data_IF_104758143161
#
_entry.id   IF_104758143161
#
_cell.length_a   1.000
_cell.length_b   1.000
_cell.length_c   1.000
_cell.angle_alpha   90.00
_cell.angle_beta   90.00
_cell.angle_gamma   90.00
#
_symmetry.space_group_name_H-M   'P 1'
#
loop_
_entity.id
_entity.type
_entity.pdbx_description
1 polymer ?
#
# COMPACT_ATOMS: atom_id res chain seq x y z
N UNK A 1 70.92 1.63 -12.00
CA UNK A 1 70.14 0.75 -11.09
C UNK A 1 69.05 1.04 -11.82
N UNK A 2 68.03 0.35 -12.50
CA UNK A 2 66.85 -0.37 -12.82
C UNK A 2 65.71 -0.84 -12.27
N UNK A 3 65.40 -0.92 -11.09
CA UNK A 3 64.27 -1.78 -10.56
C UNK A 3 63.03 -1.48 -11.33
N UNK A 4 62.81 -2.86 -12.26
CA UNK A 4 61.61 -3.07 -12.53
C UNK A 4 60.38 -4.10 -11.49
N UNK A 5 59.32 -2.98 -11.72
CA UNK A 5 58.67 -3.23 -10.84
C UNK A 5 57.64 -4.35 -12.26
N UNK A 6 57.80 -5.63 -11.69
CA UNK A 6 56.51 -6.41 -12.53
C UNK A 6 55.87 -6.50 -11.82
N UNK A 7 54.84 -6.14 -11.87
CA UNK A 7 53.47 -6.02 -11.93
C UNK A 7 52.36 -7.65 -12.00
N UNK A 8 52.68 -8.19 -11.00
CA UNK A 8 51.85 -9.85 -11.27
C UNK A 8 50.65 -9.49 -11.03
N UNK A 9 50.19 -9.37 -12.44
CA UNK A 9 48.95 -10.06 -12.81
C UNK A 9 48.03 -11.34 -12.97
N UNK A 10 48.07 -11.90 -11.40
CA UNK A 10 47.48 -13.09 -11.35
C UNK A 10 45.58 -13.25 -12.41
N UNK A 11 46.67 -14.35 -12.99
CA UNK A 11 45.66 -14.71 -14.12
C UNK A 11 44.72 -15.53 -13.49
N UNK A 12 43.40 -15.54 -12.88
CA UNK A 12 42.62 -16.08 -12.39
C UNK A 12 42.48 -17.51 -13.63
N UNK A 13 42.59 -18.84 -13.16
CA UNK A 13 42.85 -19.85 -13.62
C UNK A 13 41.34 -20.45 -13.97
N UNK A 14 40.98 -21.17 -15.12
CA UNK A 14 39.54 -21.68 -15.69
C UNK A 14 38.94 -22.35 -14.78
N UNK A 15 39.65 -23.30 -13.97
CA UNK A 15 38.48 -23.75 -12.84
C UNK A 15 38.34 -22.70 -12.04
N UNK A 16 38.81 -21.74 -11.39
CA UNK A 16 38.20 -20.63 -10.43
C UNK A 16 36.98 -19.82 -11.39
N UNK A 17 37.03 -19.22 -12.45
CA UNK A 17 36.76 -18.53 -13.14
C UNK A 17 35.30 -19.34 -13.52
N UNK A 18 35.15 -20.72 -13.81
CA UNK A 18 33.47 -21.11 -13.78
C UNK A 18 33.12 -21.70 -12.20
N UNK A 19 33.53 -22.04 -11.08
CA UNK A 19 33.85 -21.78 -9.93
C UNK A 19 32.60 -20.34 -9.80
N UNK A 20 33.54 -19.36 -9.96
CA UNK A 20 33.24 -18.12 -10.14
C UNK A 20 31.37 -18.07 -11.03
N UNK A 21 31.32 -18.41 -12.15
CA UNK A 21 30.22 -18.54 -12.59
C UNK A 21 29.24 -19.06 -12.19
N UNK A 22 29.69 -20.57 -11.80
CA UNK A 22 28.55 -21.68 -11.10
C UNK A 22 27.96 -20.77 -9.77
N UNK A 23 28.83 -20.09 -9.04
CA UNK A 23 28.83 -19.55 -7.42
C UNK A 23 27.34 -18.62 -7.91
N UNK A 24 27.46 -17.52 -9.22
CA UNK A 24 26.65 -16.68 -9.56
C UNK A 24 25.33 -17.28 -9.70
N UNK A 25 25.48 -18.00 -10.83
CA UNK A 25 24.32 -19.16 -11.17
C UNK A 25 23.74 -19.56 -9.95
N UNK A 26 24.09 -20.20 -8.88
CA UNK A 26 23.45 -20.70 -8.03
C UNK A 26 23.18 -19.81 -6.67
N UNK A 27 23.58 -18.69 -6.72
CA UNK A 27 23.16 -17.22 -6.35
C UNK A 27 22.03 -16.52 -6.59
N UNK A 28 22.05 -16.18 -8.28
CA UNK A 28 20.76 -15.97 -8.74
C UNK A 28 19.74 -16.95 -8.91
N UNK A 29 19.58 -18.53 -8.89
CA UNK A 29 18.68 -18.46 -8.54
C UNK A 29 17.90 -19.03 -7.30
N UNK A 30 18.73 -19.07 -6.04
CA UNK A 30 18.69 -19.19 -4.95
C UNK A 30 17.50 -17.34 -4.52
N UNK A 31 17.97 -16.81 -5.36
CA UNK A 31 17.56 -15.41 -5.47
C UNK A 31 16.45 -15.00 -5.93
N UNK A 32 16.10 -15.77 -6.93
CA UNK A 32 14.90 -15.94 -7.85
C UNK A 32 13.59 -16.81 -7.00
N UNK A 33 14.52 -17.83 -6.13
CA UNK A 33 13.25 -18.75 -5.82
C UNK A 33 12.91 -18.20 -4.59
N UNK A 34 13.71 -17.33 -3.89
CA UNK A 34 13.31 -16.73 -2.48
C UNK A 34 12.00 -15.11 -3.27
N UNK A 35 12.62 -14.76 -3.73
CA UNK A 35 11.50 -13.71 -4.24
C UNK A 35 10.37 -14.16 -4.66
N UNK A 36 9.64 -15.34 -5.30
CA UNK A 36 8.80 -15.81 -5.74
C UNK A 36 7.74 -16.45 -4.27
N UNK A 37 8.90 -17.24 -3.15
CA UNK A 37 8.57 -17.17 -1.72
C UNK A 37 7.95 -16.51 -0.81
N UNK A 38 8.75 -15.29 -0.75
CA UNK A 38 8.75 -14.10 0.44
C UNK A 38 6.94 -13.41 -0.27
N UNK A 39 6.81 -13.18 -0.87
CA UNK A 39 4.84 -12.90 -0.86
C UNK A 39 3.90 -14.14 -0.31
N UNK A 40 4.35 -15.15 0.03
CA UNK A 40 3.41 -16.08 0.50
C UNK A 40 3.90 -16.39 1.91
N UNK A 41 5.71 -16.45 2.22
CA UNK A 41 6.03 -17.04 3.42
C UNK A 41 6.32 -15.87 4.59
N UNK A 42 6.19 -14.77 4.30
CA UNK A 42 6.86 -13.08 5.09
C UNK A 42 5.83 -11.85 5.23
N UNK A 43 4.61 -12.52 6.17
CA UNK A 43 3.94 -11.27 6.82
C UNK A 43 4.06 -10.35 7.74
N UNK A 44 5.63 -9.41 7.95
CA UNK A 44 5.10 -8.41 8.92
C UNK A 44 4.74 -7.39 9.27
N UNK A 45 4.89 -6.76 10.64
CA UNK A 45 4.04 -5.55 10.97
C UNK A 45 5.16 -4.19 10.59
N UNK A 46 4.84 -3.64 9.79
CA UNK A 46 5.59 -2.35 10.03
C UNK A 46 4.74 -1.18 10.63
N UNK A 47 6.09 -0.40 11.77
CA UNK A 47 5.31 0.28 13.06
C UNK A 47 6.22 1.78 12.95
N UNK A 48 5.12 2.53 13.05
CA UNK A 48 5.09 4.13 12.45
C UNK A 48 4.91 5.10 14.20
N UNK A 49 5.22 5.55 14.93
CA UNK A 49 5.43 6.56 15.80
C UNK A 49 5.20 7.76 15.34
N UNK A 50 4.20 8.79 15.02
CA UNK A 50 4.33 10.17 14.51
C UNK A 50 3.87 10.55 15.51
N UNK A 51 3.75 12.22 15.81
CA UNK A 51 3.14 13.30 16.19
C UNK A 51 3.51 14.35 15.25
N UNK A 52 2.36 14.01 14.34
CA UNK A 52 2.11 14.99 13.29
C UNK A 52 1.87 16.98 14.00
N UNK A 53 1.49 17.85 13.51
CA UNK A 53 1.82 19.22 14.13
C UNK A 53 0.49 19.57 13.96
N UNK A 54 -0.59 18.93 13.33
CA UNK A 54 -1.68 19.12 13.65
C UNK A 54 -2.90 18.05 14.49
N UNK A 55 -2.13 16.96 15.28
CA UNK A 55 -2.53 16.32 15.72
C UNK A 55 -2.54 16.59 17.02
N UNK A 56 -3.13 16.51 18.02
CA UNK A 56 -3.32 16.94 19.28
C UNK A 56 -2.17 16.29 20.07
N UNK A 57 -1.91 16.97 21.44
CA UNK A 57 -1.09 16.33 22.15
C UNK A 57 -1.40 15.29 23.05
N UNK A 58 -0.82 13.89 22.98
CA UNK A 58 -1.25 13.43 24.18
C UNK A 58 -3.05 12.54 23.83
N UNK A 59 -3.30 13.21 22.49
CA UNK A 59 -4.43 11.83 21.71
C UNK A 59 -3.90 10.32 20.87
N UNK A 60 -3.87 9.63 22.02
CA UNK A 60 -3.08 8.53 21.04
C UNK A 60 -4.18 7.52 20.53
N UNK A 61 -4.06 7.71 18.83
CA UNK A 61 -4.88 6.79 18.51
C UNK A 61 -3.76 5.61 17.34
N UNK A 62 -4.17 4.27 17.51
CA UNK A 62 -3.80 3.23 17.02
C UNK A 62 -4.19 2.63 15.60
N UNK A 63 -3.70 2.64 14.34
CA UNK A 63 -4.57 2.73 13.00
C UNK A 63 -3.61 1.18 11.93
N UNK A 64 -4.58 0.75 12.31
CA UNK A 64 -3.90 -0.48 11.19
C UNK A 64 -4.43 -0.35 9.98
N UNK A 65 -3.74 -0.33 8.64
CA UNK A 65 -3.56 -0.16 7.65
C UNK A 65 -3.19 -1.48 6.67
N UNK A 66 -4.28 -2.02 6.00
CA UNK A 66 -4.23 -2.82 5.05
C UNK A 66 -4.27 -2.25 3.44
N UNK A 67 -3.41 -2.41 2.22
CA UNK A 67 -3.30 -2.12 1.31
C UNK A 67 -2.87 -2.89 0.11
N UNK A 68 -3.66 -3.03 -0.92
CA UNK A 68 -3.13 -3.50 -2.11
C UNK A 68 -3.24 -5.82 -2.18
N UNK A 69 -4.35 -5.58 -1.66
CA UNK A 69 -4.35 -7.44 -1.03
C UNK A 69 -4.18 -7.96 -2.51
N UNK A 70 -4.73 -7.67 -3.65
CA UNK A 70 -4.79 -8.60 -4.63
C UNK A 70 -5.39 -9.68 -4.64
N UNK A 71 -6.51 -10.11 -3.87
CA UNK A 71 -6.73 -11.47 -3.73
C UNK A 71 -6.65 -12.13 -4.81
N UNK A 72 -6.40 -13.51 -4.93
CA UNK A 72 -5.68 -14.80 -5.91
C UNK A 72 -5.35 -15.53 -5.75
N UNK A 73 -5.38 -16.78 -5.97
CA UNK A 73 -4.41 -18.34 -6.16
C UNK A 73 -3.72 -17.94 -6.72
N UNK A 74 -2.83 -18.66 -6.58
CA UNK A 74 -2.29 -19.18 -5.14
C UNK A 74 -1.68 -18.45 -4.40
N UNK A 75 -1.38 -17.02 -4.65
CA UNK A 75 -0.25 -16.02 -3.87
C UNK A 75 -1.14 -15.36 -2.56
N UNK A 76 -1.78 -14.82 -3.10
CA UNK A 76 -3.17 -14.18 -1.97
C UNK A 76 -4.74 -14.71 -1.92
N UNK A 77 -4.28 -15.85 -1.49
CA UNK A 77 -5.57 -16.73 -1.18
C UNK A 77 -6.76 -16.77 -0.01
N UNK A 78 -7.63 -17.16 0.11
CA UNK A 78 -8.79 -16.55 1.24
C UNK A 78 -7.87 -17.48 2.37
N UNK A 79 -7.35 -18.20 2.82
CA UNK A 79 -6.37 -18.43 3.77
C UNK A 79 -5.75 -17.46 4.26
N UNK A 80 -5.02 -16.82 3.30
CA UNK A 80 -3.71 -16.07 3.50
C UNK A 80 -4.49 -14.50 3.99
N UNK A 81 -5.70 -14.40 3.63
CA UNK A 81 -6.36 -13.00 3.73
C UNK A 81 -6.92 -13.60 5.15
N UNK A 82 -7.31 -14.89 5.42
CA UNK A 82 -7.95 -15.12 7.09
C UNK A 82 -6.50 -14.45 8.04
N UNK A 83 -5.72 -15.08 7.63
CA UNK A 83 -4.49 -14.95 8.27
C UNK A 83 -4.10 -13.42 8.91
N UNK A 84 -4.10 -12.69 7.75
CA UNK A 84 -3.94 -11.43 7.70
C UNK A 84 -5.26 -10.65 8.85
N UNK A 85 -6.10 -10.86 8.91
CA UNK A 85 -7.15 -10.79 9.63
C UNK A 85 -6.96 -10.87 11.20
N UNK A 86 -6.69 -11.77 11.31
CA UNK A 86 -5.95 -12.67 12.46
C UNK A 86 -4.81 -11.78 13.19
N UNK A 87 -4.30 -11.63 12.55
CA UNK A 87 -2.70 -11.22 12.68
C UNK A 87 -3.12 -9.23 12.87
N UNK A 88 -3.86 -8.46 11.93
CA UNK A 88 -4.72 -7.81 12.34
C UNK A 88 -5.40 -7.21 13.45
N UNK A 89 -6.29 -8.11 14.23
CA UNK A 89 -7.14 -8.07 15.23
C UNK A 89 -6.42 -8.58 16.58
N UNK A 90 -5.00 -9.06 16.35
CA UNK A 90 -4.10 -9.42 17.18
C UNK A 90 -3.63 -8.11 17.81
N UNK A 91 -3.48 -7.28 16.63
CA UNK A 91 -2.47 -5.83 17.06
C UNK A 91 -3.56 -4.89 17.95
N UNK A 92 -4.61 -5.44 17.85
CA UNK A 92 -5.87 -4.06 18.94
C UNK A 92 -5.89 -3.06 18.18
N UNK A 93 -6.12 -2.74 17.37
CA UNK A 93 -5.82 -1.17 16.67
C UNK A 93 -7.29 -0.49 16.82
N UNK A 94 -7.17 1.12 17.09
CA UNK A 94 -8.33 2.01 17.64
C UNK A 94 -9.38 1.55 16.41
N UNK A 95 -8.82 2.06 15.20
CA UNK A 95 -9.71 2.00 13.89
C UNK A 95 -8.67 0.87 12.72
N UNK A 96 -9.22 0.52 11.53
CA UNK A 96 -8.69 -0.44 10.76
C UNK A 96 -8.71 0.59 9.15
N UNK A 97 -7.97 0.56 8.28
CA UNK A 97 -8.14 1.59 7.30
C UNK A 97 -7.67 0.27 6.15
N UNK A 98 -8.58 0.52 4.96
CA UNK A 98 -7.89 -0.62 4.13
C UNK A 98 -8.27 0.49 2.98
N UNK A 99 -6.60 0.52 2.06
CA UNK A 99 -6.22 1.63 0.92
C UNK A 99 -6.69 0.96 -0.49
N UNK A 100 -7.41 0.28 -0.81
CA UNK A 100 -7.85 -0.37 -1.78
C UNK A 100 -7.05 -1.59 -3.13
N UNK A 101 -7.22 -1.75 -3.72
CA UNK A 101 -6.49 -2.79 -4.65
C UNK A 101 -6.87 -4.33 -3.93
N UNK A 102 -8.06 -4.51 -4.05
CA UNK A 102 -8.23 -5.93 -3.45
C UNK A 102 -8.49 -7.08 -4.49
N UNK A 103 -8.74 -6.84 -6.00
CA UNK A 103 -8.52 -7.52 -6.66
C UNK A 103 -7.20 -8.24 -7.20
N UNK A 104 -7.27 -8.91 -8.00
CA UNK A 104 -6.08 -9.66 -8.47
C UNK A 104 -5.11 -8.91 -9.34
N UNK A 105 -3.98 -8.17 -9.17
CA UNK A 105 -2.93 -7.34 -10.18
C UNK A 105 -2.12 -7.77 -10.92
N UNK A 106 -2.49 -9.25 -11.17
CA UNK A 106 -1.80 -9.92 -12.46
C UNK A 106 -2.38 -11.03 -12.81
N UNK A 107 -2.05 -11.07 -13.90
CA UNK A 107 -2.08 -12.74 -14.63
C UNK A 107 -1.63 -14.13 -14.27
N UNK A 108 -0.85 -14.11 -13.35
CA UNK A 108 0.26 -15.43 -13.11
C UNK A 108 -0.57 -15.75 -11.78
N UNK A 109 -2.21 -16.51 -12.42
CA UNK A 109 -2.97 -16.76 -11.05
C UNK A 109 -3.67 -18.21 -11.44
N UNK A 110 -3.84 -18.80 -10.72
CA UNK A 110 -4.89 -20.22 -11.52
C UNK A 110 -6.20 -19.52 -11.04
N UNK A 111 -6.80 -18.91 -10.10
CA UNK A 111 -8.28 -18.85 -9.92
C UNK A 111 -7.77 -17.15 -9.41
N UNK A 112 -8.77 -16.35 -9.88
CA UNK A 112 -9.18 -14.81 -9.30
C UNK A 112 -10.35 -15.34 -8.30
N UNK A 113 -9.81 -14.59 -7.20
CA UNK A 113 -11.17 -14.94 -6.29
C UNK A 113 -12.21 -13.73 -6.46
N UNK A 114 -13.81 -14.05 -6.62
CA UNK A 114 -14.69 -13.10 -6.59
C UNK A 114 -14.62 -12.07 -5.36
N UNK A 115 -15.29 -10.91 -5.81
CA UNK A 115 -15.21 -9.88 -4.68
C UNK A 115 -15.94 -10.65 -3.61
N UNK A 116 -16.99 -11.26 -3.99
CA UNK A 116 -17.64 -11.82 -2.63
C UNK A 116 -17.71 -12.36 -1.69
N UNK A 117 -16.48 -13.36 -2.07
CA UNK A 117 -15.73 -14.87 -1.02
C UNK A 117 -14.59 -13.32 -0.46
N UNK A 118 -13.49 -12.61 -0.94
CA UNK A 118 -12.51 -12.04 -0.24
C UNK A 118 -13.36 -11.40 0.98
N UNK A 119 -14.92 -10.65 0.46
CA UNK A 119 -15.16 -9.32 1.34
C UNK A 119 -15.70 -10.14 2.64
N UNK A 120 -15.85 -11.13 2.52
CA UNK A 120 -16.57 -12.32 3.60
C UNK A 120 -15.44 -12.35 4.83
N UNK A 121 -14.58 -12.78 4.19
CA UNK A 121 -13.19 -13.20 5.11
C UNK A 121 -12.99 -12.00 5.60
N UNK A 122 -12.50 -10.77 4.88
CA UNK A 122 -12.43 -9.32 5.66
C UNK A 122 -13.30 -9.01 6.41
N UNK A 123 -14.95 -9.28 6.40
CA UNK A 123 -15.90 -8.83 7.68
C UNK A 123 -15.36 -9.53 9.28
N UNK A 124 -14.20 -10.51 8.90
CA UNK A 124 -13.87 -11.08 10.43
C UNK A 124 -12.65 -9.51 11.02
N UNK A 125 -12.75 -8.88 10.20
CA UNK A 125 -11.85 -7.46 10.48
C UNK A 125 -12.64 -6.90 11.81
N UNK A 126 -12.18 -6.79 12.97
CA UNK A 126 -12.56 -5.27 13.72
C UNK A 126 -11.77 -5.06 15.23
N UNK A 127 -12.68 -3.06 14.94
CA UNK A 127 -11.86 -2.70 15.69
C UNK A 127 -13.06 -2.02 16.27
N UNK A 128 -12.48 -0.99 17.42
CA UNK A 128 -13.44 -0.24 18.05
C UNK A 128 -14.19 1.16 17.03
N UNK A 129 -13.30 1.63 16.55
CA UNK A 129 -13.71 2.93 15.55
C UNK A 129 -13.91 2.30 14.31
N UNK A 130 -14.10 1.12 14.14
CA UNK A 130 -14.49 0.81 12.91
C UNK A 130 -13.64 0.07 11.88
N UNK A 131 -14.34 -0.12 10.90
CA UNK A 131 -13.48 -0.68 9.48
C UNK A 131 -13.95 0.39 8.19
N UNK A 132 -12.67 0.61 7.83
CA UNK A 132 -12.82 2.02 6.62
C UNK A 132 -12.32 1.48 5.16
N UNK A 133 -12.78 1.62 4.17
CA UNK A 133 -12.01 1.65 2.78
C UNK A 133 -12.55 2.52 2.28
N UNK A 134 -11.15 3.23 1.23
CA UNK A 134 -11.39 3.74 -0.60
C UNK A 134 -11.26 2.07 -1.25
N UNK A 135 -11.00 2.77 -2.38
CA UNK A 135 -11.27 1.61 -3.67
C UNK A 135 -9.33 2.33 -4.23
N UNK A 136 -8.79 1.29 -5.02
CA UNK A 136 -7.62 1.28 -5.51
C UNK A 136 -7.98 1.34 -6.96
N UNK A 137 -6.82 1.23 -8.37
CA UNK A 137 -6.77 1.30 -9.43
C UNK A 137 -7.19 0.23 -9.88
N UNK A 138 -7.03 -0.78 -9.45
CA UNK A 138 -7.19 -2.39 -10.12
C UNK A 138 -9.21 -2.74 -9.35
N UNK A 139 -9.55 -2.24 -8.40
CA UNK A 139 -10.96 -2.47 -8.32
C UNK A 139 -11.64 -1.62 -9.36
N UNK A 140 -11.02 -0.53 -9.94
CA UNK A 140 -11.87 0.05 -11.15
C UNK A 140 -11.57 -0.63 -12.85
N UNK A 141 -10.17 -1.07 -12.53
CA UNK A 141 -9.47 -1.75 -13.78
C UNK A 141 -10.00 -2.88 -14.11
N UNK A 142 -10.38 -3.99 -13.30
CA UNK A 142 -11.04 -5.14 -13.37
C UNK A 142 -12.77 -5.26 -14.23
N UNK A 143 -13.19 -3.58 -13.30
CA UNK A 143 -14.59 -3.74 -13.42
C UNK A 143 -14.94 -3.25 -15.06
N UNK A 144 -14.93 -4.10 -16.00
CA UNK A 144 -15.35 -3.80 -17.45
C UNK A 144 -16.53 -3.64 -17.69
N UNK A 145 -17.82 -3.05 -16.31
CA UNK A 145 -18.46 -2.42 -17.00
C UNK A 145 -18.36 -1.24 -16.15
N UNK A 146 -17.95 -0.73 -15.26
CA UNK A 146 -17.34 0.82 -14.80
C UNK A 146 -16.40 1.68 -15.79
N UNK A 147 -15.40 0.60 -16.23
CA UNK A 147 -14.50 0.98 -17.23
C UNK A 147 -15.17 1.51 -18.81
N UNK A 148 -15.86 0.90 -19.34
CA UNK A 148 -16.71 1.15 -20.42
C UNK A 148 -17.84 1.85 -20.28
N UNK A 149 -18.54 2.04 -19.12
CA UNK A 149 -19.78 3.26 -18.96
C UNK A 149 -18.54 4.82 -18.13
N UNK A 150 -17.96 4.63 -17.46
CA UNK A 150 -16.82 5.51 -16.88
C UNK A 150 -17.44 6.16 -16.26
N UNK A 151 -18.17 5.60 -15.52
CA UNK A 151 -19.53 5.89 -14.10
C UNK A 151 -19.93 4.45 -13.74
N UNK A 152 -20.61 4.46 -12.06
CA UNK A 152 -20.93 3.18 -11.56
C UNK A 152 -20.19 2.86 -10.37
N UNK A 153 -21.00 2.03 -9.52
CA UNK A 153 -20.47 1.43 -8.36
C UNK A 153 -19.91 -0.24 -8.47
N UNK A 154 -18.38 -0.13 -8.50
CA UNK A 154 -17.62 -1.29 -8.83
C UNK A 154 -18.12 -2.55 -7.57
N UNK A 155 -17.94 -3.82 -8.47
CA UNK A 155 -18.12 -5.22 -7.93
C UNK A 155 -17.36 -5.02 -6.47
N UNK A 156 -15.70 -4.54 -6.56
CA UNK A 156 -15.23 -4.14 -5.14
C UNK A 156 -16.20 -3.62 -4.24
N UNK A 157 -16.39 -2.55 -4.37
CA UNK A 157 -17.10 -1.50 -3.42
C UNK A 157 -18.64 -2.28 -2.60
N UNK A 158 -19.31 -2.76 -3.56
CA UNK A 158 -20.88 -3.76 -3.51
C UNK A 158 -20.30 -4.54 -2.68
N UNK A 159 -19.44 -5.50 -2.62
CA UNK A 159 -18.74 -6.74 -1.79
C UNK A 159 -18.64 -6.37 -0.35
N UNK A 160 -17.90 -5.18 -0.78
CA UNK A 160 -17.63 -4.40 0.93
C UNK A 160 -18.89 -3.86 1.75
N UNK A 161 -19.57 -2.92 0.90
CA UNK A 161 -20.80 -2.76 1.46
C UNK A 161 -21.87 -3.66 1.88
N UNK A 162 -21.76 -4.41 1.23
CA UNK A 162 -22.80 -5.68 1.46
C UNK A 162 -21.97 -6.36 3.11
N UNK A 163 -20.99 -6.64 3.59
CA UNK A 163 -20.42 -7.20 4.61
C UNK A 163 -19.83 -6.06 5.54
N UNK A 164 -21.08 -4.86 5.63
CA UNK A 164 -20.65 -3.93 6.48
C UNK A 164 -19.82 -3.09 6.35
N UNK A 165 -18.36 -3.15 5.39
CA UNK A 165 -17.68 -2.25 5.77
C UNK A 165 -17.87 -1.23 4.50
N UNK A 166 -17.74 -0.08 5.39
CA UNK A 166 -18.34 1.32 4.09
C UNK A 166 -17.17 2.02 3.50
N UNK A 167 -16.92 1.93 2.31
CA UNK A 167 -16.26 2.62 1.10
C UNK A 167 -16.38 3.99 0.91
N UNK A 168 -15.13 4.81 1.20
CA UNK A 168 -15.24 6.33 1.12
C UNK A 168 -14.87 6.57 -0.24
N UNK A 169 -15.43 7.46 -0.98
CA UNK A 169 -15.16 7.84 -2.43
C UNK A 169 -15.56 9.98 -2.83
N UNK A 170 -14.32 10.36 -2.70
CA UNK A 170 -14.52 11.96 -2.18
C UNK A 170 -15.55 12.10 -1.09
N UNK A 171 -15.37 11.36 0.12
CA UNK A 171 -16.32 11.36 1.48
C UNK A 171 -15.76 11.71 2.35
N UNK A 172 -16.28 11.91 3.51
CA UNK A 172 -15.63 11.84 4.84
C UNK A 172 -16.52 11.06 6.12
N UNK A 173 -15.93 11.18 6.92
CA UNK A 173 -16.59 10.62 8.47
C UNK A 173 -15.74 11.45 9.95
N UNK A 174 -16.41 11.76 10.64
CA UNK A 174 -16.49 11.97 11.45
C UNK A 174 -16.19 10.93 12.72
N UNK A 175 -15.34 10.95 13.37
CA UNK A 175 -15.14 9.91 14.29
C UNK A 175 -14.62 10.21 15.88
N UNK A 176 -15.06 9.79 16.88
CA UNK A 176 -14.45 10.40 18.20
C UNK A 176 -13.63 8.95 18.89
N UNK A 177 -12.40 9.28 19.69
CA UNK A 177 -11.94 8.51 20.73
C UNK A 177 -11.96 9.31 21.88
N UNK A 178 -12.41 8.73 22.89
CA UNK A 178 -12.24 9.41 24.29
C UNK A 178 -12.36 11.02 24.16
N UNK A 179 -13.68 11.19 23.82
CA UNK A 179 -14.57 12.43 23.63
C UNK A 179 -13.44 13.42 22.60
N UNK A 180 -12.42 13.14 21.74
CA UNK A 180 -11.57 13.37 20.84
C UNK A 180 -11.77 13.40 20.01
N UNK A 181 -12.47 14.24 18.88
CA UNK A 181 -12.83 14.18 16.89
C UNK A 181 -11.80 14.11 16.41
N UNK A 182 -11.97 13.70 15.06
CA UNK A 182 -11.02 13.64 13.92
C UNK A 182 -11.69 13.22 12.60
N UNK A 183 -11.27 13.62 11.90
CA UNK A 183 -11.92 13.20 10.42
C UNK A 183 -11.24 11.85 9.88
N UNK A 184 -12.12 11.33 8.77
CA UNK A 184 -11.17 10.25 8.32
C UNK A 184 -11.68 10.48 7.07
N UNK A 185 -10.82 11.19 5.87
CA UNK A 185 -11.60 11.84 4.70
C UNK A 185 -10.99 10.23 3.35
N UNK A 186 -11.91 9.72 2.86
CA UNK A 186 -11.53 8.87 1.49
C UNK A 186 -11.65 9.30 0.36
N UNK A 187 -9.96 9.09 -0.41
CA UNK A 187 -10.52 10.28 -1.99
C UNK A 187 -10.77 9.20 -3.10
N UNK A 188 -11.26 9.17 -4.00
CA UNK A 188 -11.48 8.83 -5.01
C UNK A 188 -10.02 8.61 -5.67
N UNK A 189 -9.80 7.45 -7.19
CA UNK A 189 -8.75 6.63 -6.95
C UNK A 189 -7.92 7.64 -8.51
N UNK A 190 -6.73 8.21 -8.18
CA UNK A 190 -6.40 9.08 -9.14
C UNK A 190 -6.16 8.52 -10.42
N UNK A 191 -6.17 7.13 -10.52
CA UNK A 191 -6.16 5.95 -12.18
C UNK A 191 -7.19 5.38 -12.09
N UNK A 192 -8.35 5.79 -11.78
CA UNK A 192 -9.46 4.53 -11.46
C UNK A 192 -9.90 4.23 -13.32
N UNK A 193 -9.79 5.06 -13.92
CA UNK A 193 -10.10 5.33 -15.99
C UNK A 193 -9.34 4.81 -16.47
N UNK A 194 -8.42 3.93 -17.25
CA UNK A 194 -7.83 3.71 -18.31
C UNK A 194 -7.80 4.41 -19.43
N UNK A 195 -6.76 5.16 -20.25
CA UNK A 195 -6.60 5.74 -20.99
C UNK A 195 -7.52 5.07 -22.36
N UNK A 196 -8.35 5.96 -22.81
CA UNK A 196 -9.39 5.42 -23.94
C UNK A 196 -8.01 5.27 -24.96
N UNK A 197 -8.31 3.79 -25.68
CA UNK A 197 -7.31 3.54 -26.78
C UNK A 197 -8.11 3.89 -27.90
N UNK A 198 -7.20 4.59 -28.48
CA UNK A 198 -7.17 5.19 -29.91
C UNK A 198 -7.91 6.18 -30.66
N UNK A 199 -9.93 5.96 -30.32
CA UNK A 199 -10.55 6.25 -30.82
C UNK A 199 -11.57 6.98 -30.00
N UNK A 200 -11.14 7.34 -28.41
CA UNK A 200 -12.06 8.24 -27.75
C UNK A 200 -10.92 9.35 -27.11
N UNK A 201 -11.69 10.55 -27.04
CA UNK A 201 -11.46 11.50 -26.67
C UNK A 201 -11.18 11.19 -24.81
N UNK A 202 -9.65 11.89 -24.46
CA UNK A 202 -9.25 11.21 -23.07
C UNK A 202 -9.66 11.67 -21.89
N UNK A 203 -10.93 10.78 -21.52
CA UNK A 203 -11.51 11.63 -20.12
C UNK A 203 -10.44 11.80 -18.69
N UNK A 204 -10.71 12.05 -17.98
CA UNK A 204 -10.40 12.21 -16.53
C UNK A 204 -10.08 10.65 -16.50
N UNK A 205 -8.34 10.69 -15.97
CA UNK A 205 -8.49 9.37 -15.73
C UNK A 205 -8.70 8.96 -14.14
N UNK A 206 -8.60 10.34 -13.43
CA UNK A 206 -8.93 9.84 -11.90
C UNK A 206 -10.33 10.57 -11.46
N UNK A 207 -10.59 10.12 -10.41
CA UNK A 207 -11.44 10.46 -10.24
C UNK A 207 -11.67 11.46 -8.74
N UNK A 208 -10.39 11.47 -8.62
CA UNK A 208 -9.77 12.26 -6.68
C UNK A 208 -10.15 13.91 -7.03
N UNK A 209 -11.01 14.26 -5.91
CA UNK A 209 -11.47 15.85 -5.62
C UNK A 209 -10.94 16.02 -4.08
N UNK A 210 -9.51 16.55 -4.22
CA UNK A 210 -9.29 16.64 -2.81
C UNK A 210 -10.22 17.64 -2.34
N UNK A 211 -10.21 18.68 -3.12
CA UNK A 211 -10.79 20.05 -2.22
C UNK A 211 -12.11 20.13 -2.17
N UNK A 212 -13.25 19.17 -3.02
CA UNK A 212 -14.37 18.79 -2.53
C UNK A 212 -14.46 18.25 -1.33
N UNK A 213 -13.48 17.18 -0.94
CA UNK A 213 -13.54 16.10 -0.08
C UNK A 213 -13.23 16.92 1.09
N UNK A 214 -11.99 17.66 1.33
CA UNK A 214 -11.72 18.22 2.60
C UNK A 214 -12.86 19.31 2.62
N UNK A 215 -13.45 20.35 2.08
CA UNK A 215 -14.67 21.00 1.98
C UNK A 215 -15.79 20.46 3.07
N UNK A 216 -16.20 19.04 2.99
CA UNK A 216 -16.74 18.35 3.49
C UNK A 216 -16.16 18.33 5.51
N UNK A 217 -15.02 18.99 5.74
CA UNK A 217 -14.85 19.01 6.75
C UNK A 217 -14.94 20.32 7.45
N UNK A 218 -16.23 20.24 8.49
CA UNK A 218 -16.72 21.33 8.97
C UNK A 218 -16.09 21.88 10.37
N UNK A 219 -15.34 21.65 11.11
CA UNK A 219 -14.78 22.03 12.03
C UNK A 219 -13.11 21.80 12.21
N UNK A 220 -12.62 22.10 12.70
CA UNK A 220 -11.37 22.41 13.04
C UNK A 220 -10.20 20.98 13.80
N UNK A 221 -11.08 19.71 14.40
CA UNK A 221 -10.71 18.43 14.59
C UNK A 221 -9.95 17.90 13.03
N UNK A 222 -8.68 16.90 13.53
CA UNK A 222 -7.51 16.71 12.74
C UNK A 222 -8.11 15.78 11.93
N UNK A 223 -7.74 15.69 10.60
CA UNK A 223 -7.67 15.17 9.85
C UNK A 223 -6.86 14.05 9.13
N UNK A 224 -7.05 12.55 9.02
CA UNK A 224 -6.37 11.78 8.57
C UNK A 224 -6.86 11.28 6.88
N UNK A 225 -6.20 11.65 5.80
CA UNK A 225 -6.53 11.20 4.48
C UNK A 225 -6.26 9.76 3.98
N UNK A 226 -6.71 9.13 3.53
CA UNK A 226 -7.11 7.96 2.62
C UNK A 226 -7.11 8.19 1.40
N UNK A 227 -5.61 7.84 0.55
CA UNK A 227 -5.82 8.11 -0.93
C UNK A 227 -4.54 6.98 -1.17
N UNK A 228 -5.45 6.02 -2.01
CA UNK A 228 -4.59 4.91 -2.93
C UNK A 228 -3.57 5.21 -3.39
N UNK A 229 -2.89 6.58 -4.52
CA UNK A 229 -1.30 6.53 -4.72
C UNK A 229 -1.41 7.77 -4.19
N UNK A 230 0.05 7.45 -3.75
CA UNK A 230 0.93 8.57 -2.80
C UNK A 230 0.81 10.29 -3.60
N UNK A 231 0.80 10.34 -4.50
CA UNK A 231 1.30 11.18 -5.54
C UNK A 231 0.51 12.47 -5.27
N UNK A 232 -0.66 12.37 -4.75
CA UNK A 232 -1.48 13.40 -4.17
C UNK A 232 -1.12 14.34 -3.37
N UNK A 233 -0.02 13.58 -2.30
CA UNK A 233 0.17 14.53 -0.88
C UNK A 233 1.32 15.85 -2.02
N UNK A 234 1.93 15.82 -2.85
CA UNK A 234 2.51 16.78 -3.57
C UNK A 234 1.38 18.33 -3.53
N UNK A 235 -0.58 17.99 -3.21
CA UNK A 235 -1.09 19.05 -3.45
C UNK A 235 -1.96 19.18 -1.98
N UNK A 236 -1.99 18.01 -1.29
CA UNK A 236 -2.37 17.94 -0.03
C UNK A 236 -1.95 19.35 1.40
N UNK A 237 -3.10 19.69 1.45
CA UNK A 237 -2.68 21.51 2.45
C UNK A 237 -2.17 20.83 3.73
N UNK A 238 -1.81 21.79 4.70
CA UNK A 238 -1.16 21.40 5.74
C UNK A 238 -2.43 21.16 6.88
N UNK A 239 -3.55 21.38 6.46
CA UNK A 239 -4.92 20.93 7.62
C UNK A 239 -4.63 19.66 8.16
N UNK A 240 -4.48 18.71 6.84
CA UNK A 240 -4.28 16.90 6.89
C UNK A 240 -3.14 16.97 7.68
N UNK A 241 -3.19 15.92 9.44
CA UNK A 241 -2.44 15.33 10.20
C UNK A 241 -1.54 14.43 8.97
N UNK A 242 -2.15 13.40 8.49
CA UNK A 242 -1.76 12.25 8.19
C UNK A 242 -1.84 11.79 7.01
N UNK A 243 -1.48 11.21 5.40
CA UNK A 243 -1.65 10.60 4.31
C UNK A 243 -1.54 9.05 4.87
N UNK A 244 -2.28 8.11 4.02
CA UNK A 244 -1.84 6.94 4.38
C UNK A 244 -2.04 6.84 2.74
N UNK A 245 -1.01 5.78 2.09
CA UNK A 245 -1.31 5.32 0.95
C UNK A 245 -0.68 3.87 0.71
N UNK A 246 -1.22 3.23 -0.08
CA UNK A 246 -0.42 1.95 -1.03
C UNK A 246 -0.28 2.16 -2.19
N UNK A 247 -0.57 1.39 -3.28
CA UNK A 247 -0.29 1.13 -4.67
C UNK A 247 1.02 1.39 -5.56
N UNK A 248 1.77 1.40 -4.76
CA UNK A 248 3.32 1.41 -5.11
C UNK A 248 3.96 -0.28 -4.94
N UNK A 249 3.68 -0.68 -3.95
CA UNK A 249 3.76 -2.21 -3.32
C UNK A 249 5.40 -2.00 -3.17
N UNK A 250 6.16 -0.71 -2.58
CA UNK A 250 7.63 -0.41 -2.31
C UNK A 250 8.29 -0.79 -3.82
N UNK A 251 7.44 -0.91 -4.89
CA UNK A 251 8.27 -1.83 -6.21
C UNK A 251 8.53 -2.67 -5.95
N UNK A 252 8.37 -4.06 -5.31
CA UNK A 252 8.42 -4.92 -5.47
C UNK A 252 10.08 -5.57 -4.84
N UNK A 253 10.55 -4.82 -5.69
CA UNK A 253 12.05 -4.78 -5.37
C UNK A 253 13.09 -3.84 -4.92
N UNK A 254 13.25 -3.98 -3.38
CA UNK A 254 14.06 -2.71 -3.15
C UNK A 254 15.15 -3.53 -2.61
N UNK A 255 16.46 -2.87 -3.25
CA UNK A 255 17.97 -3.09 -2.68
C UNK A 255 18.56 -2.14 -2.13
N UNK A 256 18.98 -2.08 -0.66
CA UNK A 256 19.43 -1.33 0.06
C UNK A 256 19.07 -0.10 0.18
N UNK A 257 18.04 0.05 0.14
CA UNK A 257 16.98 1.33 0.23
C UNK A 257 16.68 1.97 -0.99
N UNK A 258 16.86 1.30 -1.94
CA UNK A 258 16.59 1.91 -3.54
C UNK A 258 15.57 0.72 -4.30
N UNK A 259 14.70 1.41 -5.00
CA UNK A 259 13.88 0.91 -5.99
C UNK A 259 13.79 1.17 -7.11
N UNK A 260 13.97 0.39 -8.30
CA UNK A 260 14.18 0.59 -9.71
C UNK A 260 13.38 1.06 -10.51
N UNK A 261 12.02 0.75 -9.87
CA UNK A 261 10.67 0.83 -10.54
C UNK A 261 9.59 1.35 -9.64
N UNK A 262 8.99 2.49 -9.76
CA UNK A 262 8.01 2.87 -8.87
C UNK A 262 7.09 3.16 -9.54
N UNK A 263 5.69 2.94 -9.53
CA UNK A 263 4.39 3.53 -10.01
C UNK A 263 4.42 4.58 -9.51
N UNK A 264 4.80 5.73 -9.29
CA UNK A 264 4.92 6.94 -9.10
C UNK A 264 5.17 8.39 -10.03
N UNK A 265 5.06 9.59 -10.21
CA UNK A 265 5.97 10.70 -10.95
C UNK A 265 6.75 10.92 -10.62
N UNK A 266 6.85 10.54 -8.82
CA UNK A 266 8.08 10.91 -7.47
C UNK A 266 8.69 10.03 -7.48
N UNK A 267 8.47 8.49 -8.37
CA UNK A 267 10.00 8.22 -8.06
C UNK A 267 9.98 7.06 -6.73
N UNK A 268 11.41 7.46 -6.14
CA UNK A 268 11.79 7.09 -4.79
C UNK A 268 10.96 7.73 -3.59
N UNK A 269 10.49 8.75 -4.14
CA UNK A 269 9.90 9.69 -2.57
C UNK A 269 8.71 8.90 -2.05
N UNK A 270 7.93 8.65 -2.70
CA UNK A 270 7.01 7.84 -2.55
C UNK A 270 6.76 6.09 -2.63
N UNK A 271 8.02 5.68 -3.33
CA UNK A 271 8.28 4.44 -3.22
C UNK A 271 7.46 3.32 -1.87
N UNK A 272 8.13 3.87 -1.03
CA UNK A 272 7.75 3.30 0.78
C UNK A 272 8.15 4.05 1.70
N UNK A 273 7.27 3.46 2.69
CA UNK A 273 7.41 4.36 3.93
C UNK A 273 7.43 5.64 4.26
N UNK A 274 7.95 6.10 5.92
CA UNK A 274 7.20 7.36 5.87
C UNK A 274 8.19 8.75 5.19
N UNK A 275 7.30 10.03 4.54
CA UNK A 275 8.01 10.62 4.55
C UNK A 275 7.41 12.21 5.18
N UNK A 276 7.94 13.18 5.48
CA UNK A 276 6.85 14.25 5.33
C UNK A 276 7.12 15.66 4.50
N UNK A 277 6.02 16.13 4.26
CA UNK A 277 6.21 17.48 3.49
C UNK A 277 4.84 18.33 4.11
N UNK A 278 4.26 18.58 3.63
CA UNK A 278 2.48 19.35 4.14
C UNK A 278 2.26 18.65 5.33
N UNK A 279 1.97 17.61 5.04
CA UNK A 279 1.79 16.49 6.28
C UNK A 279 2.54 15.32 6.81
N UNK A 280 2.43 14.20 7.12
CA UNK A 280 3.17 12.98 6.94
C UNK A 280 2.59 12.33 6.40
N UNK A 281 3.37 11.27 5.97
CA UNK A 281 2.56 10.50 4.46
C UNK A 281 3.39 8.98 4.90
N UNK A 282 2.02 8.19 4.82
CA UNK A 282 3.22 6.58 4.95
C UNK A 282 2.43 6.18 4.16
N UNK A 283 3.68 5.51 3.07
CA UNK A 283 2.87 4.61 1.18
C UNK A 283 3.26 3.00 2.50
N UNK A 284 2.47 2.61 2.24
CA UNK A 284 2.67 0.70 2.28
C UNK A 284 3.20 -0.07 1.74
N UNK A 285 3.93 -0.94 1.72
CA UNK A 285 4.58 -1.63 0.81
C UNK A 285 3.60 -2.92 0.19
N UNK A 286 2.02 -3.32 0.67
CA UNK A 286 0.91 -3.81 0.24
C UNK A 286 1.31 -4.71 0.75
N UNK A 287 0.82 -5.81 0.64
CA UNK A 287 -0.05 -7.09 1.01
C UNK A 287 0.10 -7.86 0.01
N UNK A 288 -0.62 -8.30 -1.01
CA UNK A 288 -0.24 -9.19 -2.56
C UNK A 288 0.44 -8.42 -3.20
N UNK A 289 0.34 -8.99 -4.65
CA UNK A 289 1.38 -8.87 -6.09
C UNK A 289 0.75 -7.64 -6.77
N UNK A 290 1.81 -6.82 -7.56
CA UNK A 290 0.89 -6.43 -9.00
C UNK A 290 1.66 -6.97 -9.90
N UNK A 291 1.15 -6.71 -10.76
CA UNK A 291 2.29 -7.20 -12.27
C UNK A 291 2.73 -8.59 -12.25
N UNK A 292 3.83 -9.24 -11.54
CA UNK A 292 4.36 -10.36 -11.29
C UNK A 292 4.02 -10.55 -9.59
N UNK A 293 3.82 -12.17 -9.34
CA UNK A 293 4.08 -12.50 -7.75
C UNK A 293 5.25 -12.64 -7.20
N UNK A 294 6.15 -11.44 -7.44
CA UNK A 294 7.64 -11.41 -6.94
C UNK A 294 7.84 -10.09 -6.12
N UNK A 295 8.74 -10.43 -4.53
CA UNK A 295 9.18 -9.80 -3.95
C UNK A 295 9.97 -9.86 -3.72
N UNK A 296 11.25 -8.89 -3.37
CA UNK A 296 12.89 -8.91 -2.99
C UNK A 296 12.80 -8.08 -2.16
N UNK A 297 12.88 -7.97 -1.11
CA UNK A 297 12.90 -6.87 0.01
C UNK A 297 12.02 -5.89 0.54
N UNK A 298 10.88 -6.31 0.27
CA UNK A 298 9.55 -5.59 0.20
C UNK A 298 8.63 -6.94 0.83
N UNK A 299 8.74 -7.22 1.58
CA UNK A 299 7.80 -8.46 2.17
C UNK A 299 6.23 -7.55 1.95
N UNK A 300 5.37 -8.53 2.49
CA UNK A 300 4.00 -7.99 2.86
C UNK A 300 4.07 -7.16 3.87
N UNK A 301 2.96 -6.19 4.38
CA UNK A 301 2.72 -5.87 5.36
C UNK A 301 1.70 -5.53 5.81
N UNK A 302 1.39 -5.63 7.10
CA UNK A 302 0.46 -4.61 7.87
C UNK A 302 0.99 -3.68 8.24
N UNK A 303 0.55 -2.26 8.30
CA UNK A 303 1.01 -1.30 8.57
C UNK A 303 0.27 -1.21 9.77
N UNK A 304 0.75 -0.54 11.26
CA UNK A 304 0.67 0.01 12.41
C UNK A 304 0.75 1.34 12.65
N UNK A 305 0.10 2.38 12.58
CA UNK A 305 0.62 3.78 12.70
C UNK A 305 0.20 4.33 14.67
N UNK A 306 1.04 4.56 15.09
CA UNK A 306 0.48 5.26 16.22
C UNK A 306 0.66 6.48 16.24
N UNK A 307 -0.68 7.61 16.09
CA UNK A 307 -0.59 9.07 16.41
C UNK A 307 -0.56 9.07 17.85
N UNK A 308 -0.07 10.37 18.14
CA UNK A 308 0.31 10.85 19.45
C UNK A 308 0.98 10.26 20.94
N UNK A 309 1.86 9.42 20.07
CA UNK A 309 2.72 8.61 20.77
C UNK A 309 3.61 8.01 21.24
N UNK A 310 4.37 9.03 20.76
CA UNK A 310 6.04 9.76 21.17
C UNK A 310 5.84 10.10 22.44
N UNK A 311 6.53 9.74 23.72
CA UNK A 311 6.78 9.78 24.85
C UNK A 311 8.30 10.39 24.47
N UNK A 312 8.55 11.77 24.93
CA UNK A 312 9.34 12.65 24.84
C UNK A 312 10.76 11.94 24.88
N UNK A 313 11.53 11.87 24.03
CA UNK A 313 12.68 11.04 24.19
C UNK A 313 13.56 11.86 25.95
N UNK A 314 14.07 11.00 26.68
CA UNK A 314 14.72 10.99 28.31
C UNK A 314 15.41 11.72 27.80
N UNK A 315 15.42 13.37 28.16
CA UNK A 315 16.70 13.74 28.70
C UNK A 315 17.78 13.05 29.40
#
# INVERSE_FOLDING_TARGET
MRDGHQGLVSMISRRRFFQFLAGLGAFGMSTTAYGFSEPVLRLRVARYALDPPQWPAGFKLNIAVLADIHACDPWMSLQHIEAIVERTNALRPDIIVMLGDYVAGHRHVTRRIPSEEWAHVLAGLTAPLGVHAILGNHDYWDDRTVQREGQGTTVSRRALEAVGIPVYENDVIRLTKSDRPFWLAGLGDQLAYLPARRFRPVRRIGIDELDVTLAKVTDDAPVILLAHEPDIAMRVPKRVALQLSGHTHGGQVRLFGWTPVVPSRYGNLFAYGHTRLNCDVIVSGGLGCSIMPFRLGVPPEIVLVTLGGRTSPLS
#
